data_IF_357747187758
#
_entry.id   IF_357747187758
#
_cell.length_a   1.000
_cell.length_b   1.000
_cell.length_c   1.000
_cell.angle_alpha   90.00
_cell.angle_beta   90.00
_cell.angle_gamma   90.00
#
_symmetry.space_group_name_H-M   'P 1'
#
loop_
_entity.id
_entity.type
_entity.pdbx_description
1 polymer ?
#
# COMPACT_ATOMS: atom_id res chain seq x y z
N UNK A 1 7.11 5.34 -2.99
CA UNK A 1 7.31 6.53 -2.09
C UNK A 1 6.46 8.17 -2.16
N UNK A 2 6.67 8.49 -3.73
CA UNK A 2 5.69 9.63 -3.53
C UNK A 2 4.01 9.32 -3.39
N UNK A 3 3.82 8.47 -3.68
CA UNK A 3 2.47 8.09 -2.99
C UNK A 3 2.44 7.85 -1.64
N UNK A 4 3.05 7.83 -0.81
CA UNK A 4 3.17 7.67 0.92
C UNK A 4 3.28 9.24 1.29
N UNK A 5 3.72 9.78 0.50
CA UNK A 5 3.64 11.59 1.14
C UNK A 5 2.30 11.58 0.41
N UNK A 6 1.52 11.48 -0.56
CA UNK A 6 0.22 11.77 -1.02
C UNK A 6 -0.44 11.50 0.06
N UNK A 7 -0.61 9.98 0.30
CA UNK A 7 -1.48 9.57 1.61
C UNK A 7 -0.68 10.35 3.37
N UNK A 8 0.47 10.81 3.34
CA UNK A 8 0.23 11.80 4.30
C UNK A 8 -0.25 12.92 4.34
N UNK A 9 0.10 13.31 3.14
CA UNK A 9 -0.43 14.93 3.41
C UNK A 9 -2.32 15.04 3.31
N UNK A 10 -3.15 13.88 2.77
CA UNK A 10 -4.47 13.33 2.72
C UNK A 10 -4.88 13.23 3.95
N UNK A 11 -4.25 12.56 4.71
CA UNK A 11 -4.70 12.07 6.36
C UNK A 11 -4.62 13.50 7.19
N UNK A 12 -3.41 15.07 6.68
CA UNK A 12 -3.79 15.72 7.18
C UNK A 12 -4.66 16.81 7.00
N UNK A 13 -5.91 16.83 5.83
CA UNK A 13 -6.20 17.48 5.45
C UNK A 13 -6.23 18.25 4.08
N UNK A 14 -4.70 18.39 3.45
CA UNK A 14 -4.44 18.25 2.48
C UNK A 14 -4.66 17.90 1.25
N UNK A 15 -6.05 18.77 0.70
CA UNK A 15 -6.71 18.47 -0.63
C UNK A 15 -6.16 18.86 -1.80
N UNK A 16 -5.27 19.24 -2.18
CA UNK A 16 -4.73 19.90 -3.22
C UNK A 16 -3.29 19.08 -3.82
N UNK A 17 -3.22 17.64 -3.47
CA UNK A 17 -2.24 16.86 -3.45
C UNK A 17 -2.61 16.28 -4.80
N UNK A 18 -1.47 16.16 -5.15
CA UNK A 18 -1.41 15.39 -7.53
C UNK A 18 -0.16 14.84 -7.26
N UNK A 19 0.13 13.41 -7.71
CA UNK A 19 1.11 12.34 -8.24
C UNK A 19 1.12 12.62 -9.65
N UNK A 20 2.35 13.26 -9.71
CA UNK A 20 2.97 12.70 -11.74
C UNK A 20 3.06 11.36 -11.84
N UNK A 21 2.65 11.28 -12.77
CA UNK A 21 1.92 10.03 -12.95
C UNK A 21 3.36 9.03 -13.70
N UNK A 22 3.71 7.69 -13.65
CA UNK A 22 4.89 7.95 -14.15
C UNK A 22 5.80 8.31 -13.49
N UNK A 23 6.11 9.22 -12.63
CA UNK A 23 7.25 9.70 -11.58
C UNK A 23 8.37 10.00 -12.32
N UNK A 24 9.73 10.17 -11.58
CA UNK A 24 11.31 11.14 -12.21
C UNK A 24 11.10 10.11 -13.89
N UNK A 25 11.20 9.33 -13.74
CA UNK A 25 11.56 8.03 -14.54
C UNK A 25 10.77 8.26 -15.93
N UNK A 26 8.95 8.62 -16.12
CA UNK A 26 8.66 8.75 -17.33
C UNK A 26 9.05 10.51 -17.44
N UNK A 27 9.51 11.43 -16.31
CA UNK A 27 9.73 12.61 -17.24
C UNK A 27 11.13 12.38 -17.72
N UNK A 28 12.29 11.97 -17.00
CA UNK A 28 13.67 11.84 -17.51
C UNK A 28 13.25 11.09 -19.01
N UNK A 29 12.54 10.04 -19.59
CA UNK A 29 12.22 9.99 -20.69
C UNK A 29 11.60 10.39 -21.81
N UNK A 30 10.51 11.46 -20.93
CA UNK A 30 10.17 12.17 -21.76
C UNK A 30 10.91 14.05 -22.46
N UNK A 31 11.87 13.87 -21.44
CA UNK A 31 13.39 14.69 -22.02
C UNK A 31 12.73 15.82 -21.22
N UNK A 32 12.19 16.07 -19.62
CA UNK A 32 11.41 16.91 -19.50
C UNK A 32 12.62 17.13 -18.88
N UNK A 33 13.07 18.90 -18.19
CA UNK A 33 14.60 19.41 -17.92
C UNK A 33 14.59 18.73 -16.22
N UNK A 34 15.40 19.11 -15.51
CA UNK A 34 15.99 18.97 -14.49
C UNK A 34 16.77 19.96 -14.07
N UNK A 35 16.50 20.50 -12.92
CA UNK A 35 17.28 21.68 -12.00
C UNK A 35 18.11 20.43 -10.70
N UNK A 36 19.84 20.90 -10.59
CA UNK A 36 20.26 20.64 -9.36
C UNK A 36 20.65 21.52 -8.88
N UNK A 37 19.91 22.86 -9.03
CA UNK A 37 19.86 23.76 -8.44
C UNK A 37 19.12 23.55 -6.70
N UNK A 38 19.63 24.21 -5.48
CA UNK A 38 18.92 23.70 -4.22
C UNK A 38 17.61 24.71 -4.56
N UNK A 39 16.31 24.28 -4.11
CA UNK A 39 15.24 25.16 -4.19
C UNK A 39 15.30 25.64 -2.52
N UNK A 40 15.25 26.68 -2.45
CA UNK A 40 14.59 27.48 -0.96
C UNK A 40 13.25 27.78 -1.15
N UNK A 41 12.49 27.37 -0.56
CA UNK A 41 11.01 27.61 -0.51
C UNK A 41 11.28 28.81 0.26
N UNK A 42 9.42 29.97 0.10
CA UNK A 42 9.33 30.58 1.42
C UNK A 42 8.51 30.09 2.28
N UNK A 43 8.83 30.36 3.59
CA UNK A 43 7.66 29.94 4.57
C UNK A 43 5.77 29.75 3.92
N UNK A 44 5.18 29.26 3.67
CA UNK A 44 3.91 29.01 3.59
C UNK A 44 2.97 28.99 4.77
N UNK A 45 1.84 29.45 4.56
CA UNK A 45 0.68 29.73 5.53
C UNK A 45 -0.35 28.33 6.26
N UNK A 46 -0.20 27.10 5.87
CA UNK A 46 -0.54 25.78 5.95
C UNK A 46 -0.66 25.77 7.17
N UNK A 47 -2.46 25.52 7.22
CA UNK A 47 -2.79 25.26 8.82
C UNK A 47 -3.43 23.46 8.97
N UNK A 48 -2.90 22.59 9.31
CA UNK A 48 -3.47 21.21 9.43
C UNK A 48 -4.61 21.14 10.08
N UNK A 49 -5.60 20.29 8.92
CA UNK A 49 -7.15 19.96 10.17
C UNK A 49 -6.94 18.96 10.84
N UNK A 50 -7.99 18.69 11.59
CA UNK A 50 -7.74 17.16 12.52
C UNK A 50 -7.63 15.91 11.54
N UNK A 51 -6.60 15.15 11.57
CA UNK A 51 -6.50 14.12 10.86
C UNK A 51 -7.65 13.20 10.73
N UNK A 52 -7.80 12.91 9.38
CA UNK A 52 -8.75 11.88 8.39
C UNK A 52 -8.38 10.57 9.02
N UNK A 53 -8.99 9.77 10.21
CA UNK A 53 -8.70 8.41 9.96
C UNK A 53 -9.14 7.95 9.93
N UNK A 54 -10.38 7.92 8.59
CA UNK A 54 -11.03 6.85 7.82
C UNK A 54 -10.35 6.66 7.16
N UNK A 55 -9.29 7.17 5.92
CA UNK A 55 -8.50 6.43 5.52
C UNK A 55 -7.28 5.57 5.81
N UNK A 56 -7.54 5.21 7.30
CA UNK A 56 -6.06 4.78 8.11
C UNK A 56 -7.06 3.28 8.83
N UNK A 57 -6.00 2.35 8.54
CA UNK A 57 -6.60 1.35 9.08
C UNK A 57 -5.13 0.99 10.63
N UNK A 58 -5.74 0.46 11.78
CA UNK A 58 -4.51 -0.19 12.31
C UNK A 58 -4.61 -1.42 12.87
N UNK A 59 -4.09 -2.02 13.27
CA UNK A 59 -4.20 -3.67 13.52
C UNK A 59 -5.22 -4.07 14.46
N UNK A 60 -6.00 -3.14 14.95
CA UNK A 60 -7.28 -3.33 15.28
C UNK A 60 -8.18 -3.51 13.92
N UNK A 61 -8.10 -2.77 13.04
CA UNK A 61 -9.10 -3.12 12.77
C UNK A 61 -8.99 -3.75 11.14
N UNK A 62 -7.16 -4.27 10.88
CA UNK A 62 -7.19 -5.40 10.39
C UNK A 62 -7.67 -6.86 11.01
N UNK A 63 -7.39 -7.06 12.26
CA UNK A 63 -7.94 -7.75 12.92
C UNK A 63 -9.43 -8.35 13.07
N UNK A 64 -10.23 -7.24 13.25
CA UNK A 64 -12.02 -7.20 13.23
C UNK A 64 -12.28 -7.82 11.64
N UNK A 65 -11.79 -7.01 10.61
CA UNK A 65 -11.85 -7.10 9.29
C UNK A 65 -11.50 -8.76 8.79
N UNK A 66 -10.23 -9.41 9.20
CA UNK A 66 -9.82 -10.69 9.09
C UNK A 66 -11.11 -11.83 9.36
N UNK A 67 -11.42 -11.30 11.02
CA UNK A 67 -12.05 -12.43 11.68
C UNK A 67 -13.83 -12.52 11.29
N UNK A 68 -13.93 -10.94 10.73
CA UNK A 68 -15.70 -10.82 10.13
C UNK A 68 -16.00 -11.46 9.03
N UNK A 69 -14.79 -10.83 7.68
CA UNK A 69 -14.61 -11.04 6.63
C UNK A 69 -15.11 -9.43 6.16
N UNK A 70 -15.97 -8.62 7.03
CA UNK A 70 -15.84 -6.76 6.79
C UNK A 70 -15.56 -6.48 5.74
N UNK A 71 -13.92 -6.83 5.32
CA UNK A 71 -13.06 -5.90 4.33
C UNK A 71 -12.43 -6.87 3.35
N UNK A 72 -12.32 -6.30 2.01
CA UNK A 72 -10.86 -7.18 1.13
C UNK A 72 -9.81 -6.65 1.85
N UNK A 73 -9.13 -7.46 2.35
CA UNK A 73 -7.56 -7.06 2.84
C UNK A 73 -6.52 -7.66 2.14
N UNK A 74 -6.03 -6.58 1.03
CA UNK A 74 -5.39 -6.67 -0.11
C UNK A 74 -3.32 -6.56 0.02
N UNK A 75 -2.80 -7.70 0.14
CA UNK A 75 -1.81 -7.85 0.19
C UNK A 75 -0.92 -7.40 -0.40
N UNK A 76 -0.31 -6.29 -0.96
CA UNK A 76 0.39 -5.97 -2.14
C UNK A 76 2.02 -6.40 -2.25
N UNK A 77 2.73 -6.95 -1.48
CA UNK A 77 3.70 -8.31 -1.04
C UNK A 77 4.06 -9.38 -2.42
N UNK A 78 5.21 -9.13 -2.62
CA UNK A 78 5.15 -10.47 -3.37
C UNK A 78 4.68 -11.63 -3.04
N UNK A 79 4.37 -12.68 -4.28
CA UNK A 79 3.51 -14.25 -3.71
C UNK A 79 4.21 -15.16 -3.20
N UNK A 80 5.87 -14.81 -2.68
CA UNK A 80 6.59 -15.85 -1.88
C UNK A 80 6.39 -15.11 -0.52
N UNK A 81 6.32 -13.52 -0.42
CA UNK A 81 6.29 -12.96 0.77
C UNK A 81 4.72 -13.27 1.21
N UNK A 82 3.65 -13.24 0.85
CA UNK A 82 2.60 -13.68 0.75
C UNK A 82 2.28 -14.88 1.29
N UNK A 83 2.76 -16.58 0.29
CA UNK A 83 2.61 -17.48 0.76
C UNK A 83 3.82 -18.25 2.16
N UNK A 84 4.38 -16.94 2.45
CA UNK A 84 5.69 -17.43 3.47
C UNK A 84 6.37 -17.90 3.67
N UNK A 85 6.93 -18.32 1.79
CA UNK A 85 7.96 -19.19 1.53
C UNK A 85 9.24 -17.95 1.89
N UNK A 86 9.20 -16.40 2.04
CA UNK A 86 10.27 -15.66 2.27
C UNK A 86 9.51 -14.62 3.37
N UNK A 87 10.03 -14.01 3.96
CA UNK A 87 9.84 -13.30 5.15
C UNK A 87 10.40 -11.72 4.64
N UNK A 88 11.05 -11.56 4.01
CA UNK A 88 11.36 -10.67 3.08
C UNK A 88 11.97 -10.74 2.02
N UNK A 89 12.79 -9.92 1.30
CA UNK A 89 13.56 -10.26 0.28
C UNK A 89 15.22 -9.81 0.91
N UNK A 90 16.28 -10.30 0.46
CA UNK A 90 17.36 -10.67 0.73
C UNK A 90 17.55 -8.78 0.48
N UNK A 91 18.60 -8.74 1.64
CA UNK A 91 19.22 -7.07 1.87
C UNK A 91 17.64 -6.01 2.18
N UNK A 92 16.47 -6.54 2.69
CA UNK A 92 15.66 -5.63 3.29
C UNK A 92 15.96 -5.67 4.64
N UNK A 93 16.01 -4.41 5.29
CA UNK A 93 15.80 -3.91 6.46
C UNK A 93 13.97 -4.55 7.67
N UNK A 94 13.16 -3.98 6.25
CA UNK A 94 11.66 -4.13 7.00
C UNK A 94 11.52 -5.65 7.44
N UNK A 95 11.44 -5.83 8.55
CA UNK A 95 11.78 -7.14 8.94
C UNK A 95 10.46 -8.07 9.89
N UNK A 96 10.00 -9.02 9.80
CA UNK A 96 9.33 -9.51 11.09
C UNK A 96 9.66 -10.83 11.39
N UNK A 97 9.32 -11.13 12.66
CA UNK A 97 9.82 -12.79 12.96
C UNK A 97 9.17 -13.83 12.24
N UNK A 98 7.65 -13.53 11.88
CA UNK A 98 6.50 -14.61 11.14
C UNK A 98 6.84 -14.24 9.68
N UNK A 99 6.61 -15.32 8.82
CA UNK A 99 6.37 -15.31 7.09
C UNK A 99 4.71 -15.81 6.85
N UNK A 100 4.19 -15.30 6.10
CA UNK A 100 3.27 -15.49 5.87
C UNK A 100 2.29 -14.28 5.47
N UNK A 101 0.90 -14.17 5.78
CA UNK A 101 0.19 -13.28 5.11
C UNK A 101 -1.05 -13.49 6.32
N UNK A 102 -2.14 -11.97 6.49
CA UNK A 102 -3.34 -11.97 6.97
C UNK A 102 -4.18 -12.60 6.60
N UNK A 103 -4.84 -13.70 7.44
CA UNK A 103 -5.74 -14.96 7.10
C UNK A 103 -6.86 -13.91 6.48
N UNK A 104 -7.37 -14.68 5.19
CA UNK A 104 -8.28 -13.99 4.27
C UNK A 104 -7.71 -12.97 3.29
N UNK A 105 -6.82 -12.66 3.33
CA UNK A 105 -6.03 -11.37 2.76
C UNK A 105 -5.83 -11.97 1.54
N UNK A 106 -6.06 -11.16 0.11
CA UNK A 106 -5.87 -11.42 -1.50
C UNK A 106 -4.74 -10.48 -1.56
N UNK A 107 -3.87 -11.75 -2.52
CA UNK A 107 -1.98 -11.23 -3.09
C UNK A 107 -3.00 -10.40 -4.59
N UNK A 108 -2.37 -9.13 -4.26
CA UNK A 108 -2.74 -8.28 -5.70
C UNK A 108 -1.08 -7.66 -5.44
N UNK A 109 0.40 -8.06 -5.93
CA UNK A 109 1.52 -7.45 -6.11
C UNK A 109 1.52 -5.72 -6.65
N UNK A 110 2.13 -4.85 -5.90
CA UNK A 110 1.52 -3.50 -6.31
C UNK A 110 1.85 -2.96 -7.65
N UNK A 111 2.63 -4.16 -8.57
CA UNK A 111 3.25 -3.91 -9.84
C UNK A 111 1.65 -4.26 -10.94
N UNK A 112 1.19 -4.83 -10.60
CA UNK A 112 0.02 -5.43 -11.69
C UNK A 112 -0.99 -4.05 -11.60
N UNK A 113 -0.75 -2.86 -10.86
CA UNK A 113 -1.53 -1.48 -11.43
C UNK A 113 -0.92 -0.59 -11.79
N UNK A 114 0.55 -0.86 -12.23
CA UNK A 114 1.64 0.05 -13.13
C UNK A 114 2.15 -0.59 -14.70
N UNK A 115 1.65 0.38 -15.31
CA UNK A 115 2.39 0.10 -16.65
C UNK A 115 3.52 0.27 -17.20
N UNK A 116 3.97 -0.03 -18.51
CA UNK A 116 5.54 -0.69 -18.93
C UNK A 116 6.27 0.84 -19.04
N UNK A 117 5.17 2.00 -19.14
CA UNK A 117 6.14 3.04 -18.59
C UNK A 117 6.27 3.52 -17.43
N UNK A 118 6.07 2.94 -16.39
CA UNK A 118 5.52 3.23 -14.97
C UNK A 118 4.44 4.38 -14.19
N UNK A 119 3.80 4.37 -15.12
CA UNK A 119 1.99 5.00 -15.00
C UNK A 119 1.35 4.33 -13.72
N UNK A 120 0.15 4.58 -13.63
CA UNK A 120 -1.34 4.11 -13.30
C UNK A 120 -1.54 3.13 -14.61
N UNK A 121 -2.33 1.76 -14.50
CA UNK A 121 -2.52 1.52 -15.91
C UNK A 121 -4.19 2.31 -15.91
N UNK A 122 -4.89 2.30 -16.83
CA UNK A 122 -6.12 2.95 -17.12
C UNK A 122 -7.14 2.71 -15.97
N UNK A 123 -8.05 3.33 -15.48
CA UNK A 123 -9.18 3.11 -14.52
C UNK A 123 -10.22 1.98 -15.02
N UNK A 124 -10.04 1.73 -15.94
CA UNK A 124 -10.63 0.39 -17.23
C UNK A 124 -9.87 -0.90 -16.93
N UNK A 125 -8.73 -0.69 -16.76
CA UNK A 125 -7.61 -1.86 -16.76
C UNK A 125 -7.54 -2.31 -15.42
N UNK A 126 -7.49 -1.08 -14.21
CA UNK A 126 -7.65 -1.54 -12.90
C UNK A 126 -8.82 -2.39 -12.35
N UNK A 127 -10.07 -1.93 -13.00
CA UNK A 127 -11.15 -2.53 -12.26
C UNK A 127 -11.55 -3.75 -13.03
N UNK A 128 -10.78 -4.03 -14.55
CA UNK A 128 -10.99 -5.62 -14.67
C UNK A 128 -10.07 -6.63 -13.76
N UNK A 129 -8.31 -5.77 -13.56
CA UNK A 129 -7.56 -6.83 -12.64
C UNK A 129 -7.96 -6.91 -11.34
N UNK A 130 -8.33 -5.91 -10.48
CA UNK A 130 -8.94 -6.45 -9.17
C UNK A 130 -10.86 -6.63 -9.09
N UNK A 131 -11.17 -6.53 -10.29
CA UNK A 131 -12.84 -7.84 -10.28
C UNK A 131 -12.27 -9.03 -10.48
N UNK A 132 -11.41 -9.10 -11.28
CA UNK A 132 -11.23 -10.52 -11.27
C UNK A 132 -10.39 -11.74 -9.67
N UNK A 133 -9.92 -10.45 -9.14
CA UNK A 133 -9.77 -10.83 -7.68
C UNK A 133 -10.54 -11.01 -6.86
N UNK A 134 -12.00 -10.40 -7.42
CA UNK A 134 -13.43 -10.05 -6.18
C UNK A 134 -13.29 -8.86 -5.53
N UNK A 135 -12.27 -7.91 -5.87
CA UNK A 135 -12.41 -6.40 -5.33
C UNK A 135 -12.94 -5.63 -6.33
N UNK A 136 -14.46 -5.19 -6.30
CA UNK A 136 -15.08 -4.60 -7.55
C UNK A 136 -15.51 -3.43 -6.97
N UNK A 137 -15.35 -2.92 -5.63
CA UNK A 137 -15.82 -1.68 -4.86
C UNK A 137 -17.16 -2.31 -4.23
N UNK A 138 -17.70 -3.02 -3.74
CA UNK A 138 -19.11 -3.48 -3.23
C UNK A 138 -18.87 -3.58 -1.92
N UNK A 139 -17.75 -4.55 -1.01
CA UNK A 139 -16.68 -4.12 0.31
C UNK A 139 -15.81 -3.62 0.59
N UNK A 140 -15.51 -2.26 1.59
CA UNK A 140 -14.02 -1.76 1.79
C UNK A 140 -13.18 -2.42 1.66
N UNK A 141 -11.94 -1.84 1.59
CA UNK A 141 -10.55 -2.34 1.06
C UNK A 141 -9.57 -1.82 2.56
N UNK A 142 -8.56 -3.20 2.64
CA UNK A 142 -7.94 -2.66 3.20
C UNK A 142 -6.53 -3.07 2.60
N UNK A 143 -5.28 -2.22 2.71
CA UNK A 143 -4.34 -2.60 1.50
C UNK A 143 -3.15 -2.39 2.78
N UNK A 144 -2.23 -3.21 2.45
CA UNK A 144 -1.68 -3.31 3.43
C UNK A 144 0.39 -3.96 2.56
N UNK A 145 1.48 -3.55 2.92
CA UNK A 145 2.82 -4.15 2.32
C UNK A 145 3.52 -4.36 3.62
N UNK A 146 4.89 -4.24 3.50
CA UNK A 146 5.70 -4.16 4.84
C UNK A 146 5.77 -3.37 5.59
N UNK A 147 5.65 -2.07 5.23
CA UNK A 147 5.24 -0.50 6.16
C UNK A 147 4.29 0.53 5.51
N UNK A 148 3.50 0.08 5.00
CA UNK A 148 2.54 1.13 4.42
C UNK A 148 3.33 2.48 2.81
N UNK A 149 4.21 1.99 2.74
CA UNK A 149 5.20 2.67 1.49
C UNK A 149 4.41 2.33 0.56
N UNK A 150 4.41 0.45 0.03
CA UNK A 150 3.85 0.73 -1.56
C UNK A 150 2.19 0.50 -1.40
N UNK A 151 1.72 -0.10 -0.60
CA UNK A 151 0.50 0.17 -0.28
C UNK A 151 0.11 1.21 -0.32
N UNK A 152 0.66 2.38 0.01
CA UNK A 152 -0.13 3.79 -0.05
C UNK A 152 -0.22 4.02 -1.76
N UNK A 153 0.40 3.37 -2.78
CA UNK A 153 0.38 3.22 -4.05
C UNK A 153 -1.27 3.19 -4.15
N UNK A 154 -1.22 1.44 -4.34
CA UNK A 154 -1.87 1.02 -4.80
C UNK A 154 -3.66 1.71 -3.66
N UNK A 155 -3.22 2.08 -2.75
CA UNK A 155 -4.44 2.65 -2.20
C UNK A 155 -5.24 4.18 -2.86
N UNK A 156 -3.95 5.10 -3.51
CA UNK A 156 -3.89 5.64 -4.21
C UNK A 156 -5.07 5.21 -5.84
N UNK A 157 -5.18 4.66 -6.32
CA UNK A 157 -5.69 3.45 -7.45
C UNK A 157 -6.54 3.29 -6.88
N UNK A 158 -6.92 2.65 -5.96
CA UNK A 158 -8.60 2.23 -5.62
C UNK A 158 -8.92 3.34 -4.68
N UNK A 159 -8.83 4.11 -4.75
CA UNK A 159 -9.34 5.06 -3.70
C UNK A 159 -9.87 6.42 -4.69
N UNK A 160 -8.93 6.64 -5.32
CA UNK A 160 -8.50 8.46 -5.97
C UNK A 160 -9.10 7.88 -7.52
N UNK A 161 -8.25 6.72 -7.94
CA UNK A 161 -8.81 6.44 -9.39
C UNK A 161 -10.01 5.74 -9.32
N UNK A 162 -10.36 4.81 -8.93
CA UNK A 162 -11.52 3.94 -8.59
C UNK A 162 -12.50 4.44 -8.32
N UNK A 163 -12.59 5.02 -6.86
CA UNK A 163 -13.25 5.70 -6.29
C UNK A 163 -13.70 4.88 -4.98
N UNK A 164 -12.90 4.08 -4.90
CA UNK A 164 -13.74 3.22 -3.61
C UNK A 164 -12.98 3.48 -2.32
N UNK A 165 -14.03 2.60 -1.17
CA UNK A 165 -13.97 2.78 0.38
C UNK A 165 -12.36 2.40 0.33
N UNK A 166 -11.53 2.83 0.90
CA UNK A 166 -9.95 1.97 0.88
C UNK A 166 -9.27 3.31 1.85
N UNK A 167 -8.72 1.73 3.00
CA UNK A 167 -8.11 2.23 4.36
C UNK A 167 -6.52 1.54 4.11
N UNK A 168 -5.47 2.47 4.08
CA UNK A 168 -3.92 1.94 4.00
C UNK A 168 -3.91 1.32 5.60
N UNK A 169 -3.46 0.45 5.97
CA UNK A 169 -2.23 -0.21 6.85
C UNK A 169 -1.01 0.08 7.36
N UNK A 170 -0.91 1.18 7.99
CA UNK A 170 0.74 1.79 7.68
C UNK A 170 1.69 1.32 8.69
N UNK A 171 1.34 0.40 9.45
CA UNK A 171 1.73 -0.55 10.68
C UNK A 171 2.48 -1.61 9.64
N UNK A 172 1.05 -2.40 8.38
CA UNK A 172 1.78 -3.10 7.59
C UNK A 172 2.22 -4.64 8.51
N UNK A 173 3.10 -5.32 7.37
CA UNK A 173 3.50 -6.34 7.68
C UNK A 173 4.57 -6.43 8.94
N UNK A 174 5.51 -5.70 9.10
CA UNK A 174 6.37 -5.10 10.44
C UNK A 174 5.72 -5.30 11.44
N UNK A 175 4.55 -4.72 11.79
CA UNK A 175 3.65 -4.61 12.32
C UNK A 175 3.20 -5.80 13.00
N UNK A 176 2.23 -6.47 12.13
CA UNK A 176 1.16 -7.68 12.31
C UNK A 176 2.17 -8.79 12.48
N UNK A 177 2.72 -9.01 11.75
CA UNK A 177 4.17 -9.83 11.86
C UNK A 177 5.06 -10.39 12.86
N UNK A 178 5.26 -9.09 13.51
CA UNK A 178 5.83 -9.04 14.78
C UNK A 178 4.63 -9.37 15.84
N UNK A 179 3.57 -9.15 16.26
CA UNK A 179 2.80 -8.63 16.95
C UNK A 179 2.46 -10.20 17.46
N UNK A 180 2.19 -10.39 18.88
CA UNK A 180 2.08 -11.41 19.46
C UNK A 180 0.23 -11.71 19.48
N UNK A 181 0.40 -12.96 19.27
CA UNK A 181 -0.96 -13.64 19.30
C UNK A 181 -2.24 -13.69 18.10
N UNK A 182 -1.28 -12.39 16.95
CA UNK A 182 -2.56 -12.63 15.92
C UNK A 182 -2.28 -14.15 14.77
N UNK A 183 -3.53 -14.03 14.30
CA UNK A 183 -3.58 -15.58 13.57
C UNK A 183 -2.58 -15.31 12.22
N UNK A 184 -1.99 -15.90 11.73
CA UNK A 184 -1.35 -16.13 10.24
C UNK A 184 -1.74 -17.15 9.58
N UNK A 185 -1.73 -16.88 8.09
CA UNK A 185 -1.90 -18.09 7.30
C UNK A 185 -0.42 -17.98 6.86
N UNK A 186 -0.06 -18.76 6.82
CA UNK A 186 1.68 -19.23 6.51
C UNK A 186 1.41 -20.90 5.15
N UNK A 187 0.86 -20.73 4.23
CA UNK A 187 0.53 -21.86 3.20
C UNK A 187 2.07 -22.32 3.38
N UNK A 188 3.21 -22.00 3.28
CA UNK A 188 4.62 -22.36 3.32
C UNK A 188 5.12 -22.81 4.24
N UNK A 189 4.21 -22.83 5.69
CA UNK A 189 5.14 -23.51 6.50
C UNK A 189 6.58 -23.09 7.12
N UNK A 190 6.92 -22.18 6.62
CA UNK A 190 8.11 -21.61 7.12
C UNK A 190 8.39 -20.71 8.43
N UNK A 191 9.13 -21.42 9.23
CA UNK A 191 9.42 -20.90 10.77
C UNK A 191 10.73 -20.00 10.36
N UNK A 192 11.03 -18.99 11.11
CA UNK A 192 12.07 -17.75 11.46
C UNK A 192 12.82 -18.73 12.07
N UNK A 193 14.13 -18.91 11.99
CA UNK A 193 15.43 -19.90 11.95
C UNK A 193 16.58 -19.15 12.84
N UNK A 194 16.35 -17.82 13.01
CA UNK A 194 17.15 -17.31 13.88
C UNK A 194 18.28 -16.83 13.10
N UNK A 195 18.64 -16.96 11.87
CA UNK A 195 19.66 -16.60 11.31
C UNK A 195 19.84 -15.43 10.51
#
# INVERSE_FOLDING_TARGET
FAAWAAWVLDINGLDTVALLDGGRRKWEAEGGPLSAEAATPEPGDVTLAERDLSIRARLGDVLEASASGSHHIVDIRSPKEFSGELIAPEGIKELAIRAGHVPGAINAPWGVAVAEDGTFKSPEALRAIYADLGIDGSKPVITYCRIGERSSHTWFALSKLLGYDVKNYDGSWTEYGNAVGVPIANPALTVWTGQ
#
